data_IF_328789238529
#
_entry.id   IF_328789238529
#
_cell.length_a   1.000
_cell.length_b   1.000
_cell.length_c   1.000
_cell.angle_alpha   90.00
_cell.angle_beta   90.00
_cell.angle_gamma   90.00
#
_symmetry.space_group_name_H-M   'P 1'
#
loop_
_entity.id
_entity.type
_entity.pdbx_description
1 polymer ?
#
# COMPACT_ATOMS: atom_id res chain seq x y z
N UNK A 1 -9.63 9.29 -16.44
CA UNK A 1 -9.22 9.15 -15.20
C UNK A 1 -9.21 7.86 -14.55
N UNK A 2 -8.08 6.66 -15.08
CA UNK A 2 -8.13 5.46 -14.61
C UNK A 2 -7.19 5.53 -13.07
N UNK A 3 -8.52 5.30 -12.21
CA UNK A 3 -8.05 4.50 -10.56
C UNK A 3 -8.31 3.31 -10.43
N UNK A 4 -6.97 2.63 -10.12
CA UNK A 4 -6.97 1.04 -10.13
C UNK A 4 -7.28 1.32 -8.13
N UNK A 5 -8.13 0.25 -8.07
CA UNK A 5 -8.44 -0.26 -6.46
C UNK A 5 -7.40 -1.00 -6.17
N UNK A 6 -6.99 -0.63 -4.91
CA UNK A 6 -6.04 -1.62 -4.16
C UNK A 6 -6.53 -2.52 -3.03
N UNK A 7 -6.62 -4.22 -3.44
CA UNK A 7 -7.27 -4.83 -2.41
C UNK A 7 -6.27 -5.67 -2.04
N UNK A 8 -6.74 -5.69 -0.61
CA UNK A 8 -5.46 -6.90 0.14
C UNK A 8 -6.21 -7.68 1.01
N UNK A 9 -5.80 -9.16 0.85
CA UNK A 9 -7.03 -10.16 1.77
C UNK A 9 -7.97 -9.81 1.68
N UNK A 10 -8.66 -8.98 -0.06
CA UNK A 10 -10.21 -8.88 0.08
C UNK A 10 -10.79 -7.52 0.50
N UNK A 11 -9.89 -7.03 1.41
CA UNK A 11 -10.04 -5.53 1.59
C UNK A 11 -9.77 -4.76 0.72
N UNK A 12 -10.30 -3.71 0.15
CA UNK A 12 -9.70 -2.68 -0.20
C UNK A 12 -8.69 -1.61 0.94
N UNK A 13 -8.14 -1.20 0.41
CA UNK A 13 -6.52 -0.49 1.40
C UNK A 13 -6.26 0.39 0.78
N UNK A 14 -6.43 0.56 -0.88
CA UNK A 14 -5.85 2.17 -1.19
C UNK A 14 -6.24 1.99 -2.79
N UNK A 15 -5.88 3.09 -2.96
CA UNK A 15 -5.91 3.32 -4.76
C UNK A 15 -5.02 3.57 -5.19
N UNK A 16 -4.51 3.48 -6.17
CA UNK A 16 -3.22 3.98 -7.45
C UNK A 16 -3.73 5.11 -8.37
N UNK A 17 -3.09 5.62 -8.50
CA UNK A 17 -3.90 7.00 -9.62
C UNK A 17 -1.92 6.97 -10.70
N UNK A 18 -2.25 7.01 -11.87
CA UNK A 18 -1.12 6.92 -12.50
C UNK A 18 -1.15 8.61 -12.52
N UNK A 19 0.43 8.78 -12.22
CA UNK A 19 1.50 10.03 -12.72
C UNK A 19 2.33 10.17 -12.78
N UNK A 20 2.24 10.97 -14.17
CA UNK A 20 3.25 10.68 -15.20
C UNK A 20 3.73 9.86 -15.54
N UNK A 21 4.86 9.27 -15.22
CA UNK A 21 5.25 7.68 -15.40
C UNK A 21 5.66 6.68 -13.92
N UNK A 22 5.16 7.04 -13.05
CA UNK A 22 5.01 6.05 -11.87
C UNK A 22 3.13 6.15 -11.57
N UNK A 23 2.99 5.50 -10.23
CA UNK A 23 1.86 5.23 -10.09
C UNK A 23 1.86 5.71 -8.38
N UNK A 24 1.31 6.41 -8.36
CA UNK A 24 0.98 7.31 -7.37
C UNK A 24 0.01 6.21 -5.83
N UNK A 25 0.29 5.90 -4.78
CA UNK A 25 -0.41 5.15 -4.06
C UNK A 25 -1.30 6.13 -3.69
N UNK A 26 -2.56 6.25 -3.35
CA UNK A 26 -3.57 7.12 -2.10
C UNK A 26 -3.47 5.50 -1.04
N UNK A 27 -3.55 5.65 0.42
CA UNK A 27 -3.77 4.95 1.17
C UNK A 27 -5.04 5.14 1.70
N UNK A 28 -6.16 4.79 2.17
CA UNK A 28 -7.28 4.56 2.37
C UNK A 28 -7.73 4.05 4.00
N UNK A 29 -6.75 3.73 4.54
CA UNK A 29 -6.55 3.14 5.83
C UNK A 29 -5.47 2.87 6.51
N UNK A 30 -5.79 3.13 7.48
CA UNK A 30 -4.34 3.49 8.61
C UNK A 30 -3.47 2.45 8.42
N UNK A 31 -3.79 0.98 8.44
CA UNK A 31 -2.57 0.31 8.22
C UNK A 31 -1.76 0.18 7.23
N UNK A 32 -1.81 1.20 5.93
CA UNK A 32 -1.04 1.48 4.89
C UNK A 32 -0.84 3.05 4.70
N UNK A 33 -1.09 3.51 5.65
CA UNK A 33 -1.00 5.44 5.94
C UNK A 33 0.68 5.36 5.47
N UNK A 34 1.85 4.41 6.17
CA UNK A 34 2.86 5.12 5.68
C UNK A 34 3.48 4.29 4.11
N UNK A 35 2.54 3.81 3.42
CA UNK A 35 2.33 3.89 1.82
C UNK A 35 1.94 5.18 1.14
N UNK A 36 0.71 6.00 1.88
CA UNK A 36 0.34 7.09 1.44
C UNK A 36 1.62 7.83 0.73
N UNK A 37 0.82 8.48 -0.31
CA UNK A 37 1.82 9.42 -1.61
C UNK A 37 3.16 8.58 -2.01
N UNK A 38 3.43 7.62 -1.89
CA UNK A 38 4.17 7.36 -2.21
C UNK A 38 4.12 6.46 -3.68
N UNK A 39 5.22 6.72 -4.66
CA UNK A 39 5.04 6.44 -6.53
C UNK A 39 5.94 5.17 -6.43
N UNK A 40 5.22 4.33 -7.08
CA UNK A 40 5.59 2.59 -7.52
C UNK A 40 5.92 2.58 -9.31
N UNK A 41 6.23 1.69 -9.34
CA UNK A 41 6.43 1.96 -11.09
C UNK A 41 5.41 0.59 -11.59
N UNK A 42 4.35 0.01 -11.05
CA UNK A 42 3.83 -0.98 -10.63
C UNK A 42 2.62 -1.22 -9.64
N UNK A 43 1.41 -1.76 -9.80
CA UNK A 43 0.64 -2.31 -8.65
C UNK A 43 1.38 -3.10 -7.96
N UNK A 44 1.91 -4.52 -9.23
CA UNK A 44 2.66 -5.36 -8.40
C UNK A 44 3.68 -4.81 -7.21
N UNK A 45 4.23 -3.52 -7.19
CA UNK A 45 5.36 -3.11 -6.37
C UNK A 45 4.29 -2.86 -4.97
N UNK A 46 3.18 -1.61 -4.83
CA UNK A 46 2.14 -1.22 -4.12
C UNK A 46 1.98 -2.67 -3.30
N UNK A 47 1.60 -3.95 -3.95
CA UNK A 47 1.30 -5.53 -2.87
C UNK A 47 2.11 -6.13 -2.27
N UNK A 48 3.69 -5.53 -3.40
CA UNK A 48 4.56 -6.04 -2.42
C UNK A 48 5.39 -4.84 -0.95
N UNK A 49 5.17 -3.83 -1.56
CA UNK A 49 5.21 -2.86 -0.58
C UNK A 49 4.30 -3.06 0.93
N UNK A 50 3.44 -3.51 1.00
CA UNK A 50 1.72 -3.88 1.52
C UNK A 50 2.11 -4.66 2.26
N UNK A 51 2.42 -5.74 1.51
CA UNK A 51 2.70 -7.64 2.66
C UNK A 51 4.41 -7.24 2.97
N UNK A 52 4.89 -6.58 2.59
CA UNK A 52 6.48 -6.09 3.66
C UNK A 52 5.99 -5.46 4.88
N UNK A 53 5.14 -4.09 4.50
CA UNK A 53 4.50 -3.42 5.57
C UNK A 53 3.78 -4.55 6.97
N UNK A 54 2.64 -5.26 6.52
CA UNK A 54 1.77 -6.30 7.25
C UNK A 54 2.43 -7.26 8.19
N UNK A 55 3.79 -7.56 7.15
CA UNK A 55 4.95 -8.61 7.63
C UNK A 55 6.12 -8.12 9.32
N UNK A 56 6.06 -6.85 8.91
CA UNK A 56 7.18 -6.04 9.57
C UNK A 56 5.83 -5.33 11.17
N UNK A 57 5.14 -4.88 10.61
CA UNK A 57 3.66 -4.44 11.63
C UNK A 57 3.21 -5.67 12.34
N UNK A 58 3.77 -6.81 11.92
CA UNK A 58 3.21 -8.22 12.99
C UNK A 58 4.67 -8.57 13.55
N UNK A 59 5.49 -7.54 13.43
CA UNK A 59 6.79 -8.08 14.05
C UNK A 59 6.76 -6.99 14.82
N UNK A 60 6.59 -5.88 14.96
CA UNK A 60 6.68 -4.52 15.88
C UNK A 60 5.78 -5.02 16.96
N UNK A 61 4.11 -5.47 16.85
CA UNK A 61 3.77 -5.84 17.61
C UNK A 61 3.90 -6.80 18.58
N UNK A 62 4.69 -7.69 18.54
CA UNK A 62 5.37 -8.72 19.04
C UNK A 62 6.51 -8.14 19.82
N UNK A 63 7.39 -7.02 19.47
CA UNK A 63 8.22 -6.72 20.97
C UNK A 63 7.79 -5.88 21.62
N UNK A 64 7.27 -6.12 22.46
CA UNK A 64 6.65 -5.57 23.76
C UNK A 64 6.28 -6.72 24.52
N UNK A 65 7.23 -7.39 25.05
CA UNK A 65 6.66 -8.31 26.08
C UNK A 65 8.18 -8.31 27.13
#
# INVERSE_FOLDING_TARGET
MAKQVIEYAGVPVGIVVPDRDSLKFIAVKFHVHELDGQHFASSSDVLRAIHKLMSTSRASVHHAA
#
